data_IF_188245738063
#
_entry.id   IF_188245738063
#
_cell.length_a   1.000
_cell.length_b   1.000
_cell.length_c   1.000
_cell.angle_alpha   90.00
_cell.angle_beta   90.00
_cell.angle_gamma   90.00
#
_symmetry.space_group_name_H-M   'P 1'
#
loop_
_entity.id
_entity.type
_entity.pdbx_description
1 polymer ?
#
# COMPACT_ATOMS: atom_id res chain seq x y z
N UNK A 1 -1.53 -5.87 -19.35
CA UNK A 1 -1.91 -4.42 -18.43
C UNK A 1 -1.88 -4.73 -17.34
N UNK A 2 -0.42 -4.55 -16.64
CA UNK A 2 -0.33 -4.66 -15.31
C UNK A 2 -1.64 -3.54 -14.72
N UNK A 3 -2.31 -4.25 -13.75
CA UNK A 3 -3.95 -3.36 -13.10
C UNK A 3 -2.79 -2.64 -12.48
N UNK A 4 -3.13 -0.97 -12.85
CA UNK A 4 -3.02 0.33 -12.88
C UNK A 4 -3.10 0.20 -11.49
N UNK A 5 -4.42 0.19 -10.61
CA UNK A 5 -4.22 0.00 -9.07
C UNK A 5 -2.88 -0.51 -8.45
N UNK A 6 -2.74 -1.89 -9.11
CA UNK A 6 -1.78 -2.66 -7.96
C UNK A 6 -0.58 -2.16 -8.30
N UNK A 7 0.10 -1.39 -8.95
CA UNK A 7 1.17 -0.38 -9.47
C UNK A 7 1.26 0.45 -8.20
N UNK A 8 0.08 1.26 -8.42
CA UNK A 8 0.03 2.34 -7.11
C UNK A 8 -0.03 2.20 -6.00
N UNK A 9 -0.73 0.59 -5.69
CA UNK A 9 -0.42 0.37 -4.14
C UNK A 9 0.88 0.03 -3.90
N UNK A 10 1.52 -0.58 -4.93
CA UNK A 10 3.60 -1.11 -4.56
C UNK A 10 3.89 0.36 -4.67
N UNK A 11 3.44 0.97 -4.88
CA UNK A 11 4.55 2.08 -5.39
C UNK A 11 4.82 3.28 -4.18
N UNK A 12 3.29 3.12 -3.38
CA UNK A 12 2.92 3.87 -2.11
C UNK A 12 2.41 3.61 -1.35
N UNK A 13 2.78 1.90 -0.96
CA UNK A 13 2.80 0.99 0.19
C UNK A 13 2.80 1.96 1.18
N UNK A 14 4.18 2.37 1.46
CA UNK A 14 4.69 3.23 3.14
C UNK A 14 3.29 4.16 3.45
N UNK A 15 2.78 5.17 2.49
CA UNK A 15 1.53 5.81 2.74
C UNK A 15 0.46 5.49 2.96
N UNK A 16 -0.10 4.58 2.60
CA UNK A 16 -1.29 3.43 2.56
C UNK A 16 -1.01 2.97 3.89
N UNK A 17 -0.13 1.92 4.44
CA UNK A 17 0.22 1.77 5.29
C UNK A 17 -0.01 2.77 6.47
N UNK A 18 0.88 3.56 6.92
CA UNK A 18 0.95 5.01 7.52
C UNK A 18 0.06 5.37 7.76
N UNK A 19 -1.36 5.98 6.68
CA UNK A 19 -2.75 6.50 6.71
C UNK A 19 -3.68 5.03 7.30
N UNK A 20 -3.28 3.62 7.30
CA UNK A 20 -4.02 2.68 7.77
C UNK A 20 -4.26 2.38 9.08
N UNK A 21 -3.02 3.36 9.72
CA UNK A 21 -3.10 2.86 11.57
C UNK A 21 -3.90 4.22 11.95
N UNK A 22 -4.28 5.55 11.20
CA UNK A 22 -4.16 6.68 11.67
C UNK A 22 -4.70 7.78 10.43
N UNK A 23 -5.76 8.67 10.47
CA UNK A 23 -5.61 9.87 9.41
C UNK A 23 -4.45 10.68 10.00
N UNK A 24 -3.72 11.22 8.70
CA UNK A 24 -2.71 12.21 9.23
C UNK A 24 -2.64 13.12 8.30
N UNK A 25 -2.22 14.50 9.03
CA UNK A 25 -1.96 15.51 7.92
C UNK A 25 -0.99 15.47 7.05
N UNK A 26 -0.72 16.37 6.33
CA UNK A 26 0.24 16.35 5.32
C UNK A 26 1.38 16.62 6.14
N UNK A 27 1.83 17.37 7.06
CA UNK A 27 3.04 18.09 7.74
C UNK A 27 3.48 15.95 8.67
N UNK A 28 2.70 15.47 8.89
CA UNK A 28 2.87 14.15 9.64
C UNK A 28 3.20 12.96 8.89
N UNK A 29 2.34 13.00 7.61
CA UNK A 29 2.94 11.81 6.79
C UNK A 29 4.27 12.13 6.10
N UNK A 30 4.58 14.16 6.04
CA UNK A 30 5.64 13.69 5.11
C UNK A 30 6.90 13.83 6.28
N UNK A 31 6.74 14.33 7.86
CA UNK A 31 8.05 13.93 8.64
C UNK A 31 8.00 12.46 9.03
N UNK A 32 6.79 11.07 9.10
CA UNK A 32 6.79 10.30 8.93
C UNK A 32 7.54 9.55 7.77
N UNK A 33 7.27 9.56 6.15
CA UNK A 33 7.62 9.17 5.22
C UNK A 33 9.39 9.72 4.48
N UNK A 34 9.51 10.40 5.46
CA UNK A 34 10.82 11.52 5.77
C UNK A 34 10.96 11.52 4.48
N UNK A 35 9.95 12.59 3.85
CA UNK A 35 9.52 13.20 2.10
C UNK A 35 9.29 14.53 2.60
N UNK A 36 9.74 15.45 1.96
CA UNK A 36 8.93 17.16 1.24
C UNK A 36 7.61 16.71 1.41
N UNK A 37 7.14 17.94 1.83
CA UNK A 37 5.67 18.66 1.44
C UNK A 37 4.98 18.32 0.26
N UNK A 38 5.75 18.57 -0.58
CA UNK A 38 5.37 18.67 -2.19
C UNK A 38 5.50 16.98 -2.49
N UNK A 39 5.94 16.38 -2.22
CA UNK A 39 6.25 14.89 -2.61
C UNK A 39 4.89 14.24 -1.68
N UNK A 40 4.74 14.63 -0.51
CA UNK A 40 3.41 13.95 -0.17
C UNK A 40 2.55 14.47 -0.88
N UNK A 41 2.28 15.55 -1.04
CA UNK A 41 0.94 16.42 -2.08
C UNK A 41 1.00 15.29 -3.57
N UNK A 42 1.91 15.29 -3.79
CA UNK A 42 1.97 14.14 -5.70
C UNK A 42 1.75 13.17 -4.92
N UNK A 43 1.92 12.00 -4.00
CA UNK A 43 1.55 11.36 -3.36
C UNK A 43 0.03 11.34 -2.93
N UNK A 44 -0.69 11.93 -2.47
CA UNK A 44 -1.98 12.12 -1.90
C UNK A 44 -2.50 11.75 -3.28
N UNK A 45 -2.03 13.15 -4.05
CA UNK A 45 -3.00 13.50 -5.46
C UNK A 45 -3.13 12.12 -5.72
N UNK A 46 -1.94 11.07 -6.67
CA UNK A 46 -2.23 10.12 -7.02
C UNK A 46 -3.23 9.02 -6.72
N UNK A 47 -2.87 8.54 -5.16
CA UNK A 47 -4.16 7.80 -4.45
C UNK A 47 -5.28 8.22 -4.30
N UNK A 48 -5.48 9.49 -4.69
CA UNK A 48 -7.08 10.19 -4.45
C UNK A 48 -7.44 10.05 -6.03
N UNK A 49 -6.76 10.44 -6.86
CA UNK A 49 -7.23 10.11 -8.31
C UNK A 49 -7.40 8.75 -8.97
N UNK A 50 -6.83 7.81 -8.02
CA UNK A 50 -7.64 6.70 -7.89
C UNK A 50 -8.30 5.68 -6.79
N UNK A 51 -8.78 6.88 -6.46
CA UNK A 51 -9.88 6.58 -4.98
C UNK A 51 -9.67 5.90 -4.00
N UNK A 52 -8.18 5.78 -3.57
CA UNK A 52 -7.86 4.93 -2.47
C UNK A 52 -7.51 5.46 -1.49
N UNK A 53 -7.74 7.21 -1.38
CA UNK A 53 -7.50 8.03 -0.56
C UNK A 53 -8.48 9.11 -0.27
N UNK A 54 -8.48 10.28 0.29
CA UNK A 54 -9.26 11.27 0.22
C UNK A 54 -8.94 12.07 1.63
N UNK A 55 -9.34 13.53 1.16
CA UNK A 55 -9.34 14.53 2.77
C UNK A 55 -10.32 14.84 3.64
N UNK A 56 -10.43 14.63 4.83
CA UNK A 56 -11.36 14.64 5.63
C UNK A 56 -10.56 15.59 6.65
N UNK A 57 -11.73 16.88 7.14
CA UNK A 57 -11.00 17.49 7.97
C UNK A 57 -9.26 18.28 8.16
N UNK A 58 -9.37 17.77 7.27
CA UNK A 58 -7.47 18.62 6.68
C UNK A 58 -6.66 17.21 6.81
N UNK A 59 -7.04 16.38 7.10
CA UNK A 59 -5.98 15.06 7.36
C UNK A 59 -6.61 14.19 6.08
N UNK A 60 -5.16 13.50 5.79
CA UNK A 60 -5.41 12.25 4.43
C UNK A 60 -5.71 11.18 5.43
N UNK A 61 -6.81 10.42 4.67
CA UNK A 61 -7.19 8.77 5.17
C UNK A 61 -7.53 8.18 4.28
N UNK A 62 -7.83 6.51 4.62
CA UNK A 62 -8.29 5.67 3.76
C UNK A 62 -9.77 5.90 3.55
N UNK A 63 -9.94 5.70 1.99
CA UNK A 63 -11.29 5.13 1.58
C UNK A 63 -11.31 3.65 1.95
N UNK A 64 -12.58 3.17 2.20
CA UNK A 64 -13.20 1.89 2.02
C UNK A 64 -12.19 0.76 0.83
N UNK A 65 -11.97 1.27 -0.38
CA UNK A 65 -11.32 0.77 -1.29
C UNK A 65 -9.54 0.59 -0.95
N UNK A 66 -9.38 1.89 -0.81
CA UNK A 66 -8.16 2.36 -0.30
C UNK A 66 -7.74 0.93 1.05
N UNK A 67 -8.78 0.63 1.99
CA UNK A 67 -8.30 -0.30 3.38
C UNK A 67 -8.30 -1.88 2.68
N UNK A 68 -8.99 -1.86 1.52
CA UNK A 68 -8.93 -2.91 1.15
C UNK A 68 -7.77 -3.70 -0.07
N UNK A 69 -7.54 -2.59 -0.47
CA UNK A 69 -5.81 -2.41 -1.53
C UNK A 69 -4.76 -2.78 -0.76
N UNK A 70 -4.93 -1.74 0.63
CA UNK A 70 -3.40 -2.14 1.29
C UNK A 70 -3.24 -3.51 1.86
N UNK A 71 -4.62 -3.73 2.21
CA UNK A 71 -4.75 -5.38 3.30
C UNK A 71 -4.42 -6.45 2.25
N UNK A 72 -4.81 -6.19 0.89
CA UNK A 72 -4.47 -7.00 0.01
C UNK A 72 -3.14 -7.44 -0.08
N UNK A 73 -2.03 -5.98 -0.22
CA UNK A 73 -1.06 -5.82 -0.74
C UNK A 73 -0.07 -6.48 0.49
N UNK A 74 -0.10 -6.32 1.90
CA UNK A 74 -0.17 -6.88 3.08
C UNK A 74 -0.18 -8.32 2.90
N UNK A 75 -1.09 -8.86 3.10
CA UNK A 75 -1.16 -10.42 2.76
C UNK A 75 0.10 -11.01 1.32
N UNK A 76 -0.14 -10.22 0.28
CA UNK A 76 0.84 -10.54 -0.81
C UNK A 76 1.61 -10.69 -0.72
N UNK A 77 3.04 -9.36 0.35
CA UNK A 77 4.29 -9.29 0.44
C UNK A 77 4.46 -10.17 1.95
N UNK A 78 3.57 -10.81 2.89
CA UNK A 78 3.86 -11.88 3.76
C UNK A 78 3.74 -13.16 2.97
N UNK A 79 3.19 -13.42 2.08
CA UNK A 79 3.53 -14.70 0.95
C UNK A 79 4.72 -14.57 0.27
N UNK A 80 5.36 -13.57 -0.01
CA UNK A 80 6.50 -13.47 -0.43
C UNK A 80 7.64 -13.45 0.17
N UNK A 81 7.49 -13.16 1.47
CA UNK A 81 8.47 -13.15 2.73
C UNK A 81 8.71 -14.73 2.99
N UNK A 82 7.47 -15.34 2.77
CA UNK A 82 7.43 -16.98 3.10
C UNK A 82 8.10 -17.80 1.88
N UNK A 83 8.07 -17.04 0.85
CA UNK A 83 8.59 -17.71 -0.87
C UNK A 83 9.98 -17.41 -0.32
N UNK A 84 10.30 -16.63 0.22
CA UNK A 84 12.10 -16.12 0.06
C UNK A 84 12.87 -17.21 0.98
N UNK A 85 12.02 -17.79 2.06
CA UNK A 85 12.88 -18.63 3.02
C UNK A 85 12.36 -20.03 2.23
N UNK A 86 11.93 -20.15 1.39
CA UNK A 86 11.27 -21.64 0.97
C UNK A 86 12.53 -21.90 -0.12
N UNK A 87 13.47 -23.32 0.21
CA UNK A 87 14.23 -24.14 -0.71
C UNK A 87 13.90 -23.32 -2.30
N UNK A 88 14.88 -23.41 -3.09
CA UNK A 88 14.65 -23.32 -4.70
C UNK A 88 14.82 -24.61 -4.87
N UNK A 89 14.02 -25.08 -6.10
CA UNK A 89 13.64 -26.17 -6.86
C UNK A 89 12.76 -27.21 -6.19
N UNK A 90 12.04 -26.94 -5.68
CA UNK A 90 11.26 -28.54 -4.91
C UNK A 90 10.22 -28.40 -5.99
N UNK A 91 10.03 -29.81 -6.56
CA UNK A 91 8.57 -30.29 -7.37
C UNK A 91 7.52 -29.87 -6.02
N UNK A 92 6.26 -29.70 -6.55
CA UNK A 92 5.48 -29.61 -6.51
C UNK A 92 4.55 -30.74 -6.65
N UNK A 93 4.72 -31.24 -5.21
CA UNK A 93 4.03 -32.52 -5.33
C UNK A 93 2.59 -32.46 -4.59
N UNK A 94 1.89 -32.43 -5.86
CA UNK A 94 0.43 -32.50 -5.93
C UNK A 94 0.03 -34.00 -4.87
N UNK A 95 -0.71 -33.67 -3.77
CA UNK A 95 -1.15 -35.04 -3.09
C UNK A 95 -2.37 -35.70 -4.33
N UNK A 96 -1.63 -36.67 -5.19
CA UNK A 96 -2.95 -37.67 -5.81
C UNK A 96 -3.84 -38.45 -4.63
N UNK A 97 -4.86 -37.13 -4.99
CA UNK A 97 -6.02 -37.57 -4.38
C UNK A 97 -6.85 -38.90 -4.53
#
# INVERSE_FOLDING_TARGET
>A
MSDEIVTIVCQHADALVSLQESPKYKRELAEELEVSKSTVYNIHRRLSEHGLVMKTDGKYTLTERGVIAITAYKGYKEQTEVLKQMPHNRPFEAEAG
#
